data_IF_339619592825
#
_entry.id   IF_339619592825
#
_cell.length_a   1.000
_cell.length_b   1.000
_cell.length_c   1.000
_cell.angle_alpha   90.00
_cell.angle_beta   90.00
_cell.angle_gamma   90.00
#
_symmetry.space_group_name_H-M   'P 1'
#
loop_
_entity.id
_entity.type
_entity.pdbx_description
1 polymer ?
#
# COMPACT_ATOMS: atom_id res chain seq x y z
N UNK A 1 -10.48 15.30 5.27
CA UNK A 1 -9.35 15.86 6.05
C UNK A 1 -9.85 14.91 7.09
N UNK A 2 -9.40 13.78 7.70
CA UNK A 2 -10.07 13.39 8.94
C UNK A 2 -9.45 14.02 10.30
N UNK A 3 -10.76 14.59 10.80
CA UNK A 3 -10.46 15.97 12.24
C UNK A 3 -9.77 15.02 13.35
N UNK A 4 -9.31 15.42 13.98
CA UNK A 4 -8.91 14.79 15.47
C UNK A 4 -10.13 14.01 16.50
N UNK A 5 -11.64 14.64 16.16
CA UNK A 5 -12.35 13.71 16.48
C UNK A 5 -12.50 12.73 15.84
N UNK A 6 -12.37 12.33 14.57
CA UNK A 6 -12.65 11.16 13.82
C UNK A 6 -11.52 10.66 14.40
N UNK A 7 -10.11 10.81 14.39
CA UNK A 7 -9.32 10.09 14.88
C UNK A 7 -9.61 9.83 16.20
N UNK A 8 -9.89 10.47 17.38
CA UNK A 8 -10.49 9.63 18.71
C UNK A 8 -11.84 8.48 18.79
N UNK A 9 -12.42 9.05 17.82
CA UNK A 9 -13.52 8.03 17.33
C UNK A 9 -13.04 6.37 16.39
N UNK A 10 -12.07 6.73 15.78
CA UNK A 10 -11.18 5.33 15.55
C UNK A 10 -10.94 4.58 16.76
N UNK A 11 -9.55 5.89 17.29
CA UNK A 11 -9.33 4.96 18.78
C UNK A 11 -10.41 4.35 19.84
N UNK A 12 -11.56 4.27 19.72
CA UNK A 12 -12.69 3.79 20.53
C UNK A 12 -13.31 2.63 19.82
N UNK A 13 -12.87 2.39 19.12
CA UNK A 13 -13.29 1.10 18.19
C UNK A 13 -12.12 -0.12 18.50
N UNK A 14 -12.62 -1.21 19.09
CA UNK A 14 -12.28 -2.20 19.75
C UNK A 14 -11.48 -2.84 18.78
N UNK A 15 -9.86 -3.47 18.94
CA UNK A 15 -8.82 -3.94 18.51
C UNK A 15 -9.68 -4.92 17.35
N UNK A 16 -10.63 -5.87 18.25
CA UNK A 16 -10.90 -7.20 17.36
C UNK A 16 -11.73 -6.71 16.09
N UNK A 17 -12.73 -5.52 15.89
CA UNK A 17 -13.53 -4.74 15.47
C UNK A 17 -12.22 -4.12 13.81
N UNK A 18 -11.10 -3.40 14.35
CA UNK A 18 -10.24 -3.00 13.69
C UNK A 18 -9.83 -4.10 12.69
N UNK A 19 -9.15 -5.27 13.71
CA UNK A 19 -9.43 -6.43 12.64
C UNK A 19 -9.66 -7.32 11.62
N UNK A 20 -10.94 -7.33 12.58
CA UNK A 20 -11.93 -7.58 11.22
C UNK A 20 -12.65 -7.08 10.21
N UNK A 21 -12.24 -5.40 9.66
CA UNK A 21 -12.32 -4.71 8.91
C UNK A 21 -10.93 -4.79 7.86
N UNK A 22 -9.80 -4.77 8.36
CA UNK A 22 -8.57 -5.14 7.96
C UNK A 22 -9.10 -6.50 7.11
N UNK A 23 -9.42 -7.61 7.96
CA UNK A 23 -9.78 -9.07 6.78
C UNK A 23 -10.22 -8.83 5.92
N UNK A 24 -11.69 -8.47 6.02
CA UNK A 24 -12.54 -7.94 5.09
C UNK A 24 -12.16 -7.23 3.98
N UNK A 25 -11.88 -6.41 3.94
CA UNK A 25 -10.80 -5.28 3.12
C UNK A 25 -10.09 -6.35 2.14
N UNK A 26 -9.03 -7.07 3.14
CA UNK A 26 -8.03 -8.08 2.12
C UNK A 26 -8.74 -9.45 1.53
N UNK A 27 -10.36 -9.54 2.01
CA UNK A 27 -11.02 -10.72 1.14
C UNK A 27 -10.96 -10.38 -0.07
N UNK A 28 -11.33 -9.61 0.02
CA UNK A 28 -11.82 -9.02 -1.56
C UNK A 28 -10.47 -8.22 -2.24
N UNK A 29 -9.58 -8.59 -2.32
CA UNK A 29 -8.29 -8.42 -2.93
C UNK A 29 -7.50 -9.29 -3.38
N UNK A 30 -7.94 -10.00 -4.67
CA UNK A 30 -7.27 -10.84 -5.35
C UNK A 30 -5.63 -10.53 -5.50
N UNK A 31 -4.65 -9.10 -5.30
CA UNK A 31 -3.69 -9.28 -5.06
C UNK A 31 -3.34 -8.26 -4.04
N UNK A 32 -2.85 -8.78 -2.89
CA UNK A 32 -3.23 -7.76 -1.26
C UNK A 32 -1.35 -7.41 -1.87
N UNK A 33 -1.17 -6.01 -1.41
CA UNK A 33 0.38 -6.10 -1.45
C UNK A 33 1.35 -6.85 -0.24
N UNK A 34 2.74 -6.88 0.37
CA UNK A 34 2.81 -7.69 1.04
C UNK A 34 2.82 -6.43 2.34
N UNK A 35 2.92 -5.54 2.29
CA UNK A 35 2.79 -4.31 2.96
C UNK A 35 0.90 -4.53 3.94
N UNK A 36 0.03 -5.07 3.13
CA UNK A 36 -1.46 -4.96 3.43
C UNK A 36 -1.96 -5.87 3.92
N UNK A 37 -0.89 -7.37 4.00
CA UNK A 37 -0.80 -8.48 4.32
C UNK A 37 -0.21 -8.29 5.69
N UNK A 38 1.40 -7.28 5.97
CA UNK A 38 1.37 -7.39 7.13
C UNK A 38 1.44 -6.59 7.90
N UNK A 39 0.28 -5.59 7.62
CA UNK A 39 -0.63 -4.57 8.89
C UNK A 39 -1.47 -6.14 9.04
N UNK A 40 -2.60 -6.85 8.75
CA UNK A 40 -2.82 -7.97 9.32
C UNK A 40 -2.69 -8.55 10.23
N UNK A 41 -1.32 -9.22 9.69
CA UNK A 41 -0.09 -9.98 11.11
C UNK A 41 0.39 -8.86 11.84
N UNK A 42 0.59 -7.94 11.85
CA UNK A 42 1.04 -6.76 13.04
C UNK A 42 0.00 -6.92 13.64
N UNK A 43 -1.53 -6.89 13.45
CA UNK A 43 -2.41 -6.56 14.46
C UNK A 43 -3.46 -7.62 14.88
N UNK A 44 -3.25 -8.98 14.28
CA UNK A 44 -3.00 -10.59 15.00
C UNK A 44 -2.05 -10.77 16.04
N UNK A 45 -0.83 -10.00 15.71
CA UNK A 45 0.78 -10.79 16.78
C UNK A 45 0.04 -9.84 18.02
N UNK A 46 -0.21 -8.27 17.71
CA UNK A 46 -0.77 -7.25 18.60
C UNK A 46 -1.97 -8.14 19.60
N UNK A 47 -2.85 -8.93 18.52
CA UNK A 47 -3.78 -9.04 19.98
C UNK A 47 -3.08 -10.04 20.64
N UNK A 48 -2.46 -11.20 20.19
CA UNK A 48 -1.72 -12.47 20.99
C UNK A 48 -1.32 -11.74 22.58
N UNK A 49 -0.25 -10.42 21.93
CA UNK A 49 0.23 -10.22 23.08
C UNK A 49 -0.41 -9.13 23.95
N UNK A 50 -1.68 -8.84 24.11
CA UNK A 50 -2.77 -8.25 24.50
C UNK A 50 -3.53 -9.50 25.66
N UNK A 51 -3.41 -10.52 24.76
CA UNK A 51 -4.58 -11.84 25.46
C UNK A 51 -3.46 -12.26 26.30
N UNK A 52 -1.95 -12.24 26.17
CA UNK A 52 -1.44 -12.80 26.78
C UNK A 52 -0.58 -14.46 26.24
N UNK A 53 -1.26 -14.89 25.28
CA UNK A 53 -1.12 -15.50 24.53
C UNK A 53 0.82 -15.86 23.75
N UNK A 54 0.78 -16.88 23.37
CA UNK A 54 2.61 -16.97 22.99
C UNK A 54 2.66 -16.35 21.78
N UNK A 55 3.55 -15.50 21.32
CA UNK A 55 3.67 -14.84 20.20
C UNK A 55 4.08 -16.23 18.82
N UNK A 56 2.60 -15.80 17.94
CA UNK A 56 2.71 -16.54 16.64
C UNK A 56 2.10 -17.69 16.61
N UNK A 57 1.44 -17.62 18.20
CA UNK A 57 0.53 -18.92 18.27
C UNK A 57 -1.04 -19.17 16.92
N UNK A 58 -1.43 -18.16 17.04
CA UNK A 58 -2.59 -18.20 16.03
C UNK A 58 -1.75 -17.16 14.50
N UNK A 59 -1.02 -16.30 14.27
CA UNK A 59 -0.53 -15.37 13.76
C UNK A 59 0.10 -16.35 13.01
N UNK A 60 0.66 -17.44 13.27
CA UNK A 60 1.65 -18.35 12.91
C UNK A 60 0.95 -19.03 11.75
N UNK A 61 -0.17 -19.98 12.24
CA UNK A 61 -1.24 -20.68 11.44
C UNK A 61 -1.80 -19.77 9.99
N UNK A 62 -2.12 -18.61 10.67
CA UNK A 62 -2.37 -17.58 8.96
C UNK A 62 -1.16 -17.42 8.36
N UNK A 63 -0.24 -17.01 8.26
CA UNK A 63 1.12 -16.83 7.54
C UNK A 63 1.08 -18.82 6.77
N UNK A 64 0.85 -19.42 7.27
CA UNK A 64 1.14 -20.99 6.46
C UNK A 64 -0.06 -20.90 5.84
N UNK A 65 -1.35 -20.37 5.87
CA UNK A 65 -2.57 -20.61 5.35
C UNK A 65 -2.19 -19.60 3.67
N UNK A 66 -0.86 -18.76 3.82
CA UNK A 66 -0.74 -17.44 2.29
C UNK A 66 -0.02 -18.69 1.27
N UNK A 67 0.69 -19.49 2.03
CA UNK A 67 1.47 -20.03 1.06
C UNK A 67 0.66 -20.76 -0.61
N UNK A 68 -0.82 -21.24 -0.79
CA UNK A 68 -0.91 -21.81 -1.13
C UNK A 68 -1.71 -20.26 -2.33
N UNK A 69 -1.86 -19.27 -1.77
CA UNK A 69 -2.68 -18.04 -2.05
C UNK A 69 -1.63 -17.12 -2.54
N UNK A 70 -0.54 -16.90 -1.98
CA UNK A 70 0.34 -15.82 -2.54
C UNK A 70 1.86 -16.07 -2.68
N UNK A 71 2.64 -15.32 -3.64
CA UNK A 71 3.93 -15.51 -3.92
C UNK A 71 4.78 -15.96 -2.73
N UNK A 72 5.44 -16.46 -2.50
CA UNK A 72 7.09 -16.71 -1.30
C UNK A 72 7.40 -15.09 -1.23
N UNK A 73 7.90 -14.28 -2.02
CA UNK A 73 8.16 -12.99 -1.94
C UNK A 73 6.77 -12.38 -1.90
N UNK A 74 5.52 -11.98 -1.30
CA UNK A 74 4.59 -11.32 -1.12
C UNK A 74 4.65 -11.65 0.84
N UNK A 75 4.34 -13.31 1.03
CA UNK A 75 4.76 -13.33 2.22
C UNK A 75 5.70 -12.97 2.98
N UNK A 76 7.08 -13.27 2.28
CA UNK A 76 8.39 -12.20 3.02
C UNK A 76 8.09 -10.83 2.90
N UNK A 77 7.80 -10.12 2.27
CA UNK A 77 7.20 -9.08 2.38
C UNK A 77 6.51 -8.38 3.32
N UNK A 78 5.35 -8.66 3.66
CA UNK A 78 4.07 -9.11 4.94
C UNK A 78 4.90 -9.39 5.98
N UNK A 79 5.64 -9.95 6.30
CA UNK A 79 6.65 -10.77 7.57
C UNK A 79 7.46 -9.39 7.80
N UNK A 80 8.20 -9.32 7.18
CA UNK A 80 9.14 -8.11 7.27
C UNK A 80 8.69 -6.48 7.90
N UNK A 81 7.16 -6.76 6.61
CA UNK A 81 5.95 -5.58 7.22
C UNK A 81 5.72 -5.69 8.19
N UNK A 82 5.35 -6.71 9.13
CA UNK A 82 4.63 -6.72 10.10
C UNK A 82 5.87 -6.39 11.23
N UNK A 83 6.93 -7.11 10.79
CA UNK A 83 8.34 -6.49 12.10
C UNK A 83 8.24 -5.26 12.19
N UNK A 84 8.41 -4.36 10.80
CA UNK A 84 8.00 -3.19 11.46
C UNK A 84 7.32 -2.06 12.15
N UNK A 85 5.86 -2.71 11.57
CA UNK A 85 4.83 -2.30 12.49
C UNK A 85 5.16 -2.53 13.92
N UNK A 86 5.75 -3.91 14.22
CA UNK A 86 5.62 -3.85 15.59
C UNK A 86 7.12 -2.60 16.48
N UNK A 87 8.31 -3.16 15.35
CA UNK A 87 9.63 -2.59 16.41
C UNK A 87 9.60 -0.69 15.87
N UNK A 88 9.19 -0.31 14.84
CA UNK A 88 9.11 1.13 14.47
C UNK A 88 7.69 1.54 14.38
N UNK A 89 6.54 1.64 15.61
CA UNK A 89 4.97 1.61 14.95
C UNK A 89 4.83 3.68 14.37
N UNK A 90 5.76 4.20 15.06
CA UNK A 90 5.28 6.12 15.39
C UNK A 90 6.28 6.09 14.12
N UNK A 91 7.07 5.84 13.46
CA UNK A 91 7.68 5.77 12.04
C UNK A 91 6.70 5.24 10.69
N UNK A 92 5.97 3.90 10.97
CA UNK A 92 4.69 3.73 10.29
C UNK A 92 4.05 4.52 10.39
N UNK A 93 3.37 5.24 11.53
CA UNK A 93 2.19 5.77 11.62
C UNK A 93 2.43 7.76 10.69
N UNK A 94 3.91 8.09 11.26
CA UNK A 94 4.40 9.36 10.15
C UNK A 94 4.34 9.24 8.70
N UNK A 95 4.63 7.81 8.06
CA UNK A 95 4.83 7.18 6.39
C UNK A 95 3.22 7.58 6.07
N UNK A 96 2.27 6.42 7.19
CA UNK A 96 1.14 6.49 6.57
C UNK A 96 0.29 7.89 6.71
N UNK A 97 0.58 8.76 6.80
CA UNK A 97 0.24 10.04 7.29
C UNK A 97 0.79 10.98 6.34
N UNK A 98 1.87 10.92 5.76
CA UNK A 98 2.64 11.42 4.50
C UNK A 98 1.81 11.28 3.38
N UNK A 99 1.83 9.72 3.50
CA UNK A 99 0.77 9.23 2.45
C UNK A 99 -0.54 9.79 2.02
N UNK A 100 -1.29 10.08 2.86
CA UNK A 100 -2.39 10.06 2.84
C UNK A 100 -2.57 12.00 2.32
N UNK A 101 -1.53 12.46 2.63
CA UNK A 101 -1.72 13.79 2.62
C UNK A 101 -1.18 13.87 1.21
N UNK A 102 -0.69 12.96 0.51
CA UNK A 102 -0.63 13.34 -1.02
C UNK A 102 -1.79 12.70 -1.60
N UNK A 103 -2.87 12.15 -1.25
CA UNK A 103 -3.48 11.77 -1.73
C UNK A 103 -4.63 13.06 -1.67
N UNK A 104 -4.32 13.26 -0.77
CA UNK A 104 -5.80 14.88 -0.24
C UNK A 104 -5.22 15.93 -0.72
N UNK A 105 -3.47 16.00 -1.86
CA UNK A 105 -3.45 16.97 -2.82
C UNK A 105 -3.56 16.38 -3.83
N UNK A 106 -4.60 16.67 -4.38
CA UNK A 106 -5.24 16.29 -5.88
C UNK A 106 -4.19 17.34 -6.90
N UNK A 107 -3.70 16.91 -8.11
CA UNK A 107 -2.67 17.65 -8.97
C UNK A 107 -3.53 19.23 -9.42
N UNK A 108 -3.22 20.05 -8.74
CA UNK A 108 -3.48 21.35 -9.63
C UNK A 108 -2.22 20.99 -10.29
N UNK A 109 -2.71 21.95 -11.65
CA UNK A 109 -1.85 21.87 -12.80
C UNK A 109 -1.04 20.90 -13.16
N UNK A 110 -1.21 19.61 -13.43
CA UNK A 110 -0.75 19.23 -14.95
C UNK A 110 -1.84 20.20 -15.97
N UNK A 111 -1.40 21.27 -16.66
CA UNK A 111 -2.13 21.98 -17.39
C UNK A 111 -1.60 23.60 -18.06
N UNK A 112 -0.27 23.28 -18.37
CA UNK A 112 -0.08 24.61 -19.27
C UNK A 112 1.29 23.87 -19.97
N UNK A 113 0.93 23.54 -21.31
CA UNK A 113 1.52 23.43 -22.06
C UNK A 113 0.93 22.24 -23.56
N UNK A 114 0.50 23.61 -24.24
CA UNK A 114 -0.06 23.37 -25.58
C UNK A 114 -1.04 24.97 -25.64
N UNK A 115 -0.16 25.78 -26.63
CA UNK A 115 -0.41 26.46 -27.61
C UNK A 115 0.04 27.36 -28.42
N UNK A 116 0.71 26.63 -29.51
CA UNK A 116 1.58 27.63 -30.59
C UNK A 116 2.29 26.76 -31.60
N UNK A 117 1.84 26.77 -32.39
CA UNK A 117 1.87 26.06 -33.71
C UNK A 117 3.09 26.38 -34.88
N UNK A 118 3.79 25.77 -34.78
CA UNK A 118 4.48 25.70 -35.87
C UNK A 118 4.43 24.59 -37.05
N UNK A 119 3.40 24.62 -38.33
CA UNK A 119 3.41 23.41 -39.10
C UNK A 119 4.23 24.32 -40.29
N UNK A 120 5.18 24.04 -41.02
CA UNK A 120 5.34 24.71 -42.33
C UNK A 120 6.70 23.14 -42.90
N UNK A 121 5.40 22.63 -43.20
CA UNK A 121 5.85 21.41 -44.09
C UNK A 121 6.74 20.93 -44.87
N UNK A 122 6.64 20.01 -44.51
CA UNK A 122 7.53 18.51 -45.30
C UNK A 122 7.47 18.73 -46.97
N UNK A 123 8.90 18.80 -47.52
CA UNK A 123 9.14 18.30 -48.93
C UNK A 123 10.11 16.98 -48.91
N UNK A 124 9.19 15.83 -49.22
CA UNK A 124 9.48 14.51 -49.38
C UNK A 124 11.51 14.39 -50.26
N UNK A 125 11.93 13.19 -49.86
CA UNK A 125 12.89 12.56 -50.59
C UNK A 125 12.14 12.19 -51.59
N UNK A 126 13.08 12.55 -52.33
CA UNK A 126 13.20 11.23 -53.89
C UNK A 126 15.15 10.97 -54.13
N UNK A 127 14.68 9.55 -53.90
CA UNK A 127 16.10 8.90 -54.65
C UNK A 127 17.30 9.03 -55.44
N UNK A 128 18.57 8.31 -54.74
CA UNK A 128 18.97 7.13 -55.61
C UNK A 128 19.95 7.65 -56.31
N UNK A 129 21.12 7.42 -56.00
CA UNK A 129 22.35 6.92 -56.62
C UNK A 129 22.58 6.79 -57.94
N UNK A 130 24.23 6.87 -58.19
CA UNK A 130 24.91 6.57 -59.35
C UNK A 130 25.57 7.05 -60.17
N UNK A 131 26.79 7.32 -60.18
CA UNK A 131 27.63 7.15 -61.48
C UNK A 131 27.47 8.51 -62.16
N UNK A 132 29.22 8.87 -62.68
CA UNK A 132 29.26 10.01 -63.70
C UNK A 132 30.22 11.47 -63.33
#
# INVERSE_FOLDING_TARGET
MISEKDLEELQKIPLDERVKRVEALLETKENPRGFELGLLLALKMGQEIREKKPLGSESGDLVVSWKDRYSEYVIEEAIASAKEFLLHPASIAEKIKAGMDKFNKAPEDAGQDSTGQQNSAESKDQNEAENG
#
